data_IF_475719354881
#
_entry.id   IF_475719354881
#
_cell.length_a   1.000
_cell.length_b   1.000
_cell.length_c   1.000
_cell.angle_alpha   90.00
_cell.angle_beta   90.00
_cell.angle_gamma   90.00
#
_symmetry.space_group_name_H-M   'P 1'
#
loop_
_entity.id
_entity.type
_entity.pdbx_description
1 polymer ?
#
# COMPACT_ATOMS: atom_id res chain seq x y z
N UNK A 1 -22.09 11.12 -14.37
CA UNK A 1 -20.37 10.76 -14.70
C UNK A 1 -20.24 9.35 -14.21
N UNK A 2 -19.31 8.94 -15.55
CA UNK A 2 -19.09 7.08 -14.68
C UNK A 2 -17.20 7.55 -14.07
N UNK A 3 -16.98 6.78 -12.94
CA UNK A 3 -15.76 6.47 -13.02
C UNK A 3 -14.71 5.50 -13.75
N UNK A 4 -14.61 6.17 -15.01
CA UNK A 4 -13.33 5.31 -15.64
C UNK A 4 -12.82 6.84 -16.55
N UNK A 5 -11.19 6.19 -17.10
CA UNK A 5 -10.63 6.85 -18.09
C UNK A 5 -11.57 7.63 -19.28
N UNK A 6 -12.64 6.62 -19.92
CA UNK A 6 -13.50 7.19 -21.06
C UNK A 6 -14.50 8.57 -20.26
N UNK A 7 -14.99 8.27 -19.15
CA UNK A 7 -15.74 9.16 -18.25
C UNK A 7 -14.73 10.21 -17.79
N UNK A 8 -13.51 10.25 -17.99
CA UNK A 8 -12.82 11.23 -17.74
C UNK A 8 -12.64 12.22 -18.40
N UNK A 9 -13.23 11.75 -20.32
CA UNK A 9 -12.56 12.91 -20.88
C UNK A 9 -13.70 14.22 -20.85
N UNK A 10 -15.56 14.25 -20.54
CA UNK A 10 -16.11 14.91 -20.00
C UNK A 10 -15.87 15.62 -18.51
N UNK A 11 -14.70 16.83 -18.60
CA UNK A 11 -13.70 16.95 -17.64
C UNK A 11 -14.96 18.26 -17.23
N UNK A 12 -15.71 18.71 -18.23
CA UNK A 12 -16.61 20.09 -17.60
C UNK A 12 -18.09 19.71 -16.78
N UNK A 13 -18.62 17.95 -16.59
CA UNK A 13 -18.99 17.79 -15.82
C UNK A 13 -18.81 17.76 -14.74
N UNK A 14 -17.54 17.04 -14.53
CA UNK A 14 -16.62 16.54 -13.14
C UNK A 14 -16.68 18.10 -12.17
N UNK A 15 -15.72 19.19 -13.21
CA UNK A 15 -15.57 20.29 -12.65
C UNK A 15 -16.72 21.35 -12.24
N UNK A 16 -17.67 21.30 -12.99
CA UNK A 16 -18.82 21.68 -12.49
C UNK A 16 -19.84 21.30 -11.26
N UNK A 17 -19.74 20.33 -11.14
CA UNK A 17 -20.29 18.68 -9.83
C UNK A 17 -19.05 19.38 -8.70
N UNK A 18 -18.27 20.23 -9.00
CA UNK A 18 -17.25 20.68 -7.86
C UNK A 18 -16.09 19.34 -7.78
N UNK A 19 -15.97 18.48 -8.43
CA UNK A 19 -14.63 16.97 -8.93
C UNK A 19 -13.31 17.68 -9.47
N UNK A 20 -12.47 17.54 -8.27
CA UNK A 20 -11.06 17.93 -8.80
C UNK A 20 -10.68 16.35 -9.50
N UNK A 21 -10.13 17.03 -10.60
CA UNK A 21 -9.42 15.65 -11.53
C UNK A 21 -7.91 15.72 -11.80
N UNK A 22 -7.09 14.93 -12.04
CA UNK A 22 -5.73 14.78 -11.80
C UNK A 22 -5.56 16.07 -12.81
N UNK A 23 -4.32 16.79 -13.07
CA UNK A 23 -3.60 17.76 -13.53
C UNK A 23 -2.37 17.40 -14.47
N UNK A 24 -2.69 16.27 -14.54
CA UNK A 24 -1.50 15.23 -15.46
C UNK A 24 -1.86 14.03 -16.62
N UNK A 25 -1.21 13.89 -16.94
CA UNK A 25 -1.62 12.90 -18.23
C UNK A 25 -1.84 11.37 -17.50
N UNK A 26 -2.72 10.71 -17.25
CA UNK A 26 -3.02 9.44 -16.26
C UNK A 26 -2.73 8.31 -17.01
N UNK A 27 -2.70 8.04 -18.62
CA UNK A 27 -2.49 7.11 -19.25
C UNK A 27 -1.22 6.89 -19.55
N UNK A 28 -0.17 7.82 -19.50
CA UNK A 28 0.88 8.58 -20.00
C UNK A 28 2.18 8.00 -18.67
N UNK A 29 1.33 8.51 -17.56
CA UNK A 29 1.61 8.20 -15.98
C UNK A 29 1.96 6.50 -16.24
N UNK A 30 0.76 6.20 -15.98
CA UNK A 30 0.13 4.72 -16.01
C UNK A 30 1.38 3.82 -16.51
N UNK A 31 1.39 4.05 -17.85
CA UNK A 31 2.33 3.64 -18.96
C UNK A 31 3.95 3.63 -18.18
N UNK A 32 4.32 5.19 -18.19
CA UNK A 32 5.48 5.01 -17.57
C UNK A 32 6.02 4.24 -16.54
N UNK A 33 4.94 4.13 -15.35
CA UNK A 33 5.10 3.48 -14.44
C UNK A 33 5.01 2.11 -14.85
N UNK A 34 4.48 1.29 -15.55
CA UNK A 34 4.35 0.13 -16.15
C UNK A 34 6.10 0.09 -16.29
N UNK A 35 6.52 0.62 -17.33
CA UNK A 35 7.69 0.82 -18.09
C UNK A 35 8.74 0.47 -17.32
N UNK A 36 9.19 1.64 -16.02
CA UNK A 36 10.24 1.59 -14.93
C UNK A 36 9.37 2.06 -13.73
N UNK A 37 8.64 0.82 -12.83
CA UNK A 37 8.07 0.93 -11.83
C UNK A 37 9.12 0.96 -10.31
N UNK A 38 9.01 2.39 -9.58
CA UNK A 38 9.55 2.82 -8.60
C UNK A 38 8.93 2.13 -6.99
N UNK A 39 7.69 1.75 -6.96
CA UNK A 39 7.20 1.72 -5.56
C UNK A 39 5.76 1.00 -5.81
N UNK A 40 5.83 -0.68 -5.26
CA UNK A 40 5.11 -1.05 -5.22
C UNK A 40 4.48 -1.18 -3.91
N UNK A 41 3.18 -1.22 -3.68
CA UNK A 41 2.40 -1.29 -2.57
C UNK A 41 1.53 -2.30 -2.41
N UNK A 42 1.92 -3.28 -1.28
CA UNK A 42 0.46 -4.38 -1.00
C UNK A 42 0.09 -4.08 0.27
N UNK A 43 -1.20 -4.37 0.01
CA UNK A 43 -2.81 -4.13 0.96
C UNK A 43 -3.40 -2.90 0.86
N UNK A 44 -4.00 -3.04 -0.38
CA UNK A 44 -4.86 -1.87 -1.16
C UNK A 44 -6.04 -1.67 -1.43
N UNK A 45 -6.40 -1.55 0.65
CA UNK A 45 -7.30 -1.03 0.98
C UNK A 45 -8.09 0.40 1.12
N UNK A 46 -8.51 0.93 2.37
CA UNK A 46 -9.23 2.16 2.12
C UNK A 46 -7.98 3.17 2.73
N UNK A 47 -7.13 2.90 3.76
CA UNK A 47 -6.02 3.60 3.86
C UNK A 47 -5.09 4.15 3.19
N UNK A 48 -4.85 2.99 2.44
CA UNK A 48 -3.63 3.36 0.87
C UNK A 48 -4.84 4.26 -0.04
N UNK A 49 -5.53 3.87 -0.76
CA UNK A 49 -6.54 4.56 -1.11
C UNK A 49 -6.97 6.02 -1.28
N UNK A 50 -7.23 6.08 0.25
CA UNK A 50 -7.61 7.50 1.16
C UNK A 50 -6.29 8.65 1.47
N UNK A 51 -4.90 8.03 1.65
CA UNK A 51 -3.99 8.54 2.00
C UNK A 51 -2.70 8.29 1.19
N UNK A 52 -2.36 7.01 1.26
CA UNK A 52 -1.14 6.65 0.66
C UNK A 52 -0.97 7.25 -1.00
N UNK A 53 -2.02 6.52 -1.85
CA UNK A 53 -1.94 6.90 -3.12
C UNK A 53 -2.48 8.51 -3.19
N UNK A 54 -2.88 9.06 -1.90
CA UNK A 54 -3.19 10.54 -2.42
C UNK A 54 -2.34 11.27 -2.24
N UNK A 55 -0.93 10.91 -1.47
CA UNK A 55 0.94 11.24 -1.13
C UNK A 55 0.97 11.60 -2.67
N UNK A 56 1.06 10.57 -3.61
CA UNK A 56 1.09 10.24 -5.04
C UNK A 56 0.93 11.43 -5.97
N UNK A 57 -0.44 11.21 -5.46
CA UNK A 57 -1.58 11.95 -6.67
C UNK A 57 -0.63 13.76 -6.72
N UNK A 58 -0.54 13.90 -5.10
CA UNK A 58 -0.33 15.56 -5.02
C UNK A 58 1.06 15.33 -5.86
N UNK A 59 1.65 14.66 -5.45
CA UNK A 59 3.21 14.81 -6.74
C UNK A 59 3.21 14.49 -7.86
N UNK A 60 2.70 14.13 -8.54
CA UNK A 60 1.93 13.85 -10.00
C UNK A 60 1.27 15.58 -10.37
N UNK A 61 0.44 16.11 -9.42
CA UNK A 61 -0.47 16.90 -10.05
C UNK A 61 0.62 18.13 -9.58
N UNK A 62 1.86 18.58 -8.87
CA UNK A 62 2.59 19.18 -8.74
C UNK A 62 3.40 19.04 -9.91
N UNK A 63 3.62 17.99 -10.69
CA UNK A 63 4.80 17.56 -11.41
C UNK A 63 6.24 17.34 -10.97
N UNK A 64 6.19 16.92 -9.87
CA UNK A 64 7.51 16.67 -8.83
C UNK A 64 7.13 14.63 -8.94
N UNK A 65 6.57 14.39 -10.13
CA UNK A 65 6.90 12.87 -9.86
C UNK A 65 6.30 12.37 -11.52
N UNK A 66 6.80 11.71 -12.01
CA UNK A 66 6.18 10.89 -13.29
C UNK A 66 5.65 9.76 -13.42
N UNK A 67 5.73 8.96 -12.47
CA UNK A 67 5.25 7.98 -12.21
C UNK A 67 4.25 7.61 -10.92
N UNK A 68 3.20 6.25 -11.14
CA UNK A 68 2.15 6.41 -9.91
C UNK A 68 2.77 4.70 -9.17
N UNK A 69 1.57 3.83 -8.43
CA UNK A 69 1.90 2.98 -7.92
C UNK A 69 1.44 1.93 -8.34
N UNK A 70 2.40 0.95 -8.51
CA UNK A 70 1.83 -0.42 -8.12
C UNK A 70 0.86 -1.03 -7.33
N UNK A 71 -0.53 -1.52 -7.05
CA UNK A 71 -0.92 -1.47 -5.72
C UNK A 71 -1.21 -3.48 -6.06
N UNK A 72 -1.14 -3.79 -5.14
CA UNK A 72 -0.85 -5.38 -4.67
C UNK A 72 -1.53 -6.06 -3.87
N UNK A 73 -2.50 -7.31 -3.66
CA UNK A 73 -3.24 -7.75 -2.71
C UNK A 73 -2.88 -8.84 -2.57
N UNK A 74 -2.65 -9.66 -1.66
CA UNK A 74 -2.13 -11.10 -1.14
C UNK A 74 -3.07 -11.84 -0.64
N UNK A 75 -4.43 -10.97 -0.30
CA UNK A 75 -5.32 -11.74 0.17
C UNK A 75 -6.87 -11.84 0.22
N UNK A 76 -6.65 -10.43 -0.04
CA UNK A 76 -8.13 -10.05 -0.49
C UNK A 76 -8.69 -9.40 -2.26
N UNK A 77 -8.21 -10.97 -2.96
CA UNK A 77 -8.41 -10.24 -4.30
C UNK A 77 -9.65 -9.75 -5.26
N UNK A 78 -10.68 -9.81 -4.33
CA UNK A 78 -11.69 -9.20 -4.86
C UNK A 78 -11.45 -7.71 -4.80
N UNK A 79 -10.64 -7.35 -3.96
CA UNK A 79 -10.64 -6.08 -4.05
C UNK A 79 -9.54 -5.25 -5.47
N UNK A 80 -8.88 -6.42 -6.10
CA UNK A 80 -8.10 -5.94 -7.56
C UNK A 80 -9.38 -5.91 -8.48
N UNK A 81 -10.05 -7.12 -8.24
CA UNK A 81 -11.53 -7.15 -9.41
C UNK A 81 -12.14 -6.28 -9.39
N UNK A 82 -13.29 -6.36 -8.55
CA UNK A 82 -14.17 -5.85 -8.32
C UNK A 82 -13.77 -3.76 -8.09
N UNK A 83 -12.78 -3.15 -7.41
CA UNK A 83 -12.58 -2.30 -7.19
C UNK A 83 -11.58 -1.67 -8.31
N UNK A 84 -10.36 -2.17 -8.15
CA UNK A 84 -9.27 -1.76 -8.96
C UNK A 84 -9.79 -1.47 -11.08
N UNK A 85 -9.64 -3.06 -10.88
CA UNK A 85 -10.03 -3.31 -12.82
C UNK A 85 -11.68 -2.86 -13.14
N UNK A 86 -12.11 -3.47 -12.21
CA UNK A 86 -13.93 -2.23 -12.56
C UNK A 86 -13.57 -0.86 -12.90
N UNK A 87 -13.26 -0.20 -11.94
CA UNK A 87 -13.09 1.27 -12.10
C UNK A 87 -11.66 2.01 -12.80
N UNK A 88 -10.75 1.24 -13.77
CA UNK A 88 -9.14 1.65 -14.59
C UNK A 88 -8.44 1.97 -13.22
N UNK A 89 -8.28 1.53 -12.05
CA UNK A 89 -7.26 1.72 -11.18
C UNK A 89 -8.03 3.23 -10.48
N UNK A 90 -9.01 4.18 -10.83
CA UNK A 90 -9.64 5.17 -10.53
C UNK A 90 -10.39 5.02 -9.16
N UNK A 91 -10.28 6.11 -8.23
CA UNK A 91 -10.45 6.16 -7.18
C UNK A 91 -11.45 7.52 -6.92
N UNK A 92 -12.30 7.42 -6.26
CA UNK A 92 -12.73 9.19 -5.58
C UNK A 92 -12.91 9.42 -4.28
N UNK A 93 -11.61 10.08 -3.80
CA UNK A 93 -11.41 10.63 -2.34
C UNK A 93 -12.23 11.59 -2.01
N UNK A 94 -13.42 11.20 -1.03
CA UNK A 94 -14.20 12.23 -0.70
C UNK A 94 -13.44 13.05 1.08
N UNK A 95 -13.61 13.86 1.24
CA UNK A 95 -12.61 14.72 2.40
C UNK A 95 -13.66 15.38 3.34
N UNK A 96 -14.06 14.69 4.47
CA UNK A 96 -14.56 15.01 5.16
C UNK A 96 -14.16 16.30 6.11
N UNK A 97 -14.81 17.58 6.06
CA UNK A 97 -14.06 18.67 6.45
C UNK A 97 -15.06 19.05 7.93
N UNK A 98 -14.54 19.85 8.52
CA UNK A 98 -14.91 19.72 10.32
C UNK A 98 -15.45 20.92 9.86
N UNK A 99 -15.76 21.65 9.06
CA UNK A 99 -17.53 22.69 8.91
C UNK A 99 -18.28 21.97 7.79
N UNK A 100 -18.15 20.65 7.90
CA UNK A 100 -19.67 20.16 7.46
C UNK A 100 -19.24 20.38 5.12
N UNK A 101 -18.50 20.74 4.80
CA UNK A 101 -17.90 20.74 3.66
C UNK A 101 -16.99 19.49 3.31
N UNK A 102 -17.66 19.26 2.11
CA UNK A 102 -16.76 17.40 1.53
C UNK A 102 -15.91 18.13 -0.15
N UNK A 103 -14.36 17.70 0.11
CA UNK A 103 -14.10 17.77 -0.60
C UNK A 103 -14.28 16.58 -1.84
N UNK A 104 -13.94 17.00 -2.85
CA UNK A 104 -14.19 15.42 -3.67
C UNK A 104 -13.14 15.58 -4.92
N UNK A 105 -11.91 14.45 -5.07
CA UNK A 105 -11.02 13.91 -5.93
C UNK A 105 -11.16 13.34 -6.77
N UNK A 106 -10.93 12.60 -7.80
CA UNK A 106 -10.43 11.51 -8.75
C UNK A 106 -9.06 11.44 -8.32
N UNK A 107 -9.04 10.11 -7.99
CA UNK A 107 -7.55 9.66 -7.34
C UNK A 107 -7.02 8.83 -8.66
N UNK A 108 -6.04 8.98 -9.33
CA UNK A 108 -5.85 7.99 -10.39
C UNK A 108 -4.01 7.91 -10.53
N UNK A 109 -3.46 8.14 -9.27
CA UNK A 109 -2.22 7.62 -8.38
C UNK A 109 -1.74 6.31 -8.80
N UNK A 110 -2.65 5.51 -8.94
CA UNK A 110 -2.36 3.82 -9.23
C UNK A 110 -2.19 3.14 -10.66
N UNK A 111 -1.30 3.37 -11.00
CA UNK A 111 -1.29 2.69 -12.49
C UNK A 111 -1.72 1.51 -13.01
N UNK A 112 -1.40 0.27 -11.98
CA UNK A 112 -1.57 -1.00 -12.00
C UNK A 112 -1.71 -1.62 -10.74
N UNK A 113 -2.79 -2.45 -10.64
CA UNK A 113 -3.09 -3.46 -9.88
C UNK A 113 -3.27 -5.16 -10.29
N UNK A 114 -2.36 -5.77 -9.15
CA UNK A 114 -2.20 -7.04 -9.18
C UNK A 114 -2.20 -8.17 -8.18
N UNK A 115 -2.78 -9.13 -8.33
CA UNK A 115 -3.07 -10.24 -7.33
C UNK A 115 -1.41 -11.05 -7.32
N UNK A 116 -1.03 -10.64 -6.13
CA UNK A 116 0.27 -11.86 -5.60
C UNK A 116 -0.05 -13.13 -5.13
N UNK A 117 -1.00 -14.16 -5.92
CA UNK A 117 -1.60 -15.06 -6.00
C UNK A 117 -0.63 -16.17 -6.78
N UNK A 118 0.17 -17.43 -6.28
CA UNK A 118 0.42 -18.52 -6.93
C UNK A 118 -0.05 -18.85 -8.60
N UNK A 119 -1.73 -19.03 -8.13
CA UNK A 119 -2.68 -19.77 -9.15
C UNK A 119 -2.77 -18.59 -10.01
N UNK A 120 -2.58 -17.35 -10.13
CA UNK A 120 -2.30 -16.22 -10.97
C UNK A 120 -0.30 -15.92 -12.03
N UNK A 121 -0.09 -17.07 -12.68
CA UNK A 121 0.86 -17.32 -13.03
C UNK A 121 1.31 -16.01 -13.65
N UNK A 122 0.78 -15.42 -15.04
CA UNK A 122 0.98 -14.24 -15.24
C UNK A 122 1.08 -12.81 -14.59
N UNK A 123 0.49 -13.25 -13.22
CA UNK A 123 0.55 -11.71 -12.81
C UNK A 123 1.65 -11.95 -11.38
N UNK A 124 1.76 -13.12 -11.19
CA UNK A 124 3.62 -13.42 -10.38
C UNK A 124 4.34 -13.21 -11.28
N UNK A 125 4.31 -13.21 -12.72
CA UNK A 125 5.26 -13.24 -13.66
C UNK A 125 5.43 -11.19 -13.55
N UNK A 126 4.63 -10.72 -13.87
CA UNK A 126 4.73 -9.39 -13.78
C UNK A 126 5.06 -8.82 -12.57
N UNK A 127 4.86 -9.42 -11.32
CA UNK A 127 5.32 -8.96 -10.13
C UNK A 127 6.94 -9.04 -9.70
N UNK A 128 7.42 -10.43 -10.38
CA UNK A 128 9.06 -10.67 -10.42
C UNK A 128 9.58 -9.99 -11.62
N UNK A 129 8.80 -9.42 -12.68
CA UNK A 129 9.39 -8.48 -13.17
C UNK A 129 10.17 -7.35 -12.64
N UNK A 130 8.55 -6.64 -11.65
CA UNK A 130 8.94 -5.70 -11.24
C UNK A 130 9.76 -5.57 -10.38
N UNK A 131 10.31 -6.49 -9.52
CA UNK A 131 11.10 -7.00 -8.61
C UNK A 131 12.58 -6.88 -9.38
N UNK A 132 12.51 -7.30 -10.52
CA UNK A 132 13.94 -7.82 -11.08
C UNK A 132 14.45 -6.49 -11.80
N UNK A 133 13.28 -5.69 -11.48
CA UNK A 133 13.91 -3.66 -12.15
C UNK A 133 15.13 -3.15 -11.33
N UNK A 134 15.81 -2.67 -11.45
CA UNK A 134 16.80 -1.86 -10.70
C UNK A 134 16.24 -0.60 -10.26
N UNK A 135 15.64 0.00 -10.94
CA UNK A 135 15.05 1.40 -10.71
C UNK A 135 13.71 1.03 -9.48
N UNK A 136 13.22 -0.10 -8.88
CA UNK A 136 12.53 -0.21 -8.01
C UNK A 136 13.17 0.52 -6.50
N UNK A 137 12.59 1.36 -6.19
CA UNK A 137 13.24 2.23 -5.13
C UNK A 137 12.54 1.79 -3.65
N UNK A 138 11.26 1.18 -3.47
CA UNK A 138 10.52 0.84 -2.53
C UNK A 138 9.35 -0.07 -2.62
N UNK A 139 9.04 -0.91 -1.67
CA UNK A 139 7.74 -1.44 -1.42
C UNK A 139 6.98 -1.13 0.24
N UNK A 140 5.97 -1.00 0.21
CA UNK A 140 5.17 -0.38 1.12
C UNK A 140 4.05 -1.02 1.49
N UNK A 141 3.10 -1.00 3.04
CA UNK A 141 2.26 -1.80 3.51
C UNK A 141 1.63 -1.19 4.15
N UNK A 142 0.23 -1.59 4.04
CA UNK A 142 -0.91 -1.63 5.10
C UNK A 142 -2.04 -2.51 4.85
N UNK A 143 -1.18 -3.88 5.41
CA UNK A 143 -1.75 -4.85 5.72
C UNK A 143 -2.22 -5.62 7.00
N UNK A 144 -2.50 -4.40 7.57
CA UNK A 144 -2.61 -4.68 9.27
C UNK A 144 -1.63 -5.46 10.31
N UNK A 145 -1.40 -4.88 11.09
CA UNK A 145 -0.69 -6.09 11.95
C UNK A 145 -0.99 -7.69 11.79
N UNK A 146 -2.02 -8.10 11.45
CA UNK A 146 -2.32 -9.11 11.29
C UNK A 146 -1.23 -9.97 9.80
N UNK A 147 -1.22 -8.97 8.67
CA UNK A 147 -0.56 -9.58 7.71
C UNK A 147 0.80 -9.83 8.14
N UNK A 148 1.58 -9.15 8.77
CA UNK A 148 2.98 -9.83 9.49
C UNK A 148 3.22 -11.40 10.06
N UNK A 149 1.65 -11.35 10.92
CA UNK A 149 1.74 -12.32 11.95
C UNK A 149 2.21 -14.39 11.07
N UNK A 150 2.76 -14.43 11.76
CA UNK A 150 3.70 -15.84 11.44
C UNK A 150 2.86 -17.33 12.73
N UNK A 151 2.75 -16.32 13.46
CA UNK A 151 2.46 -17.38 14.78
C UNK A 151 0.80 -17.14 15.04
N UNK A 152 0.53 -18.23 15.63
CA UNK A 152 -1.01 -18.15 16.55
C UNK A 152 -0.75 -17.31 18.19
N UNK A 153 -1.99 -17.03 18.96
CA UNK A 153 -1.90 -16.78 20.10
C UNK A 153 -0.97 -17.76 21.11
N UNK A 154 -1.35 -18.93 21.02
CA UNK A 154 -0.72 -19.98 21.86
C UNK A 154 1.22 -20.23 21.30
N UNK A 155 1.81 -19.76 20.40
CA UNK A 155 2.95 -19.70 20.11
C UNK A 155 3.30 -20.58 18.43
N UNK A 156 1.87 -21.64 17.81
CA UNK A 156 2.07 -22.09 16.68
C UNK A 156 2.03 -21.56 15.58
N UNK A 157 2.69 -21.82 14.41
CA UNK A 157 2.79 -21.24 13.33
C UNK A 157 1.21 -21.58 12.68
N UNK A 158 0.84 -20.32 11.79
CA UNK A 158 -0.02 -20.60 11.04
C UNK A 158 0.45 -21.64 9.69
N UNK A 159 -1.32 -22.18 9.35
CA UNK A 159 -0.81 -22.86 8.31
C UNK A 159 -0.25 -22.36 7.21
N UNK A 160 -0.48 -21.53 6.60
CA UNK A 160 0.22 -20.27 5.93
C UNK A 160 1.52 -20.32 5.96
N UNK A 161 1.88 -20.16 7.00
CA UNK A 161 3.85 -19.53 7.52
C UNK A 161 4.10 -20.96 7.17
N UNK A 162 3.86 -22.35 8.37
CA UNK A 162 4.13 -23.58 7.69
C UNK A 162 4.31 -23.99 6.41
N UNK A 163 3.47 -23.92 5.71
CA UNK A 163 3.51 -24.03 4.28
C UNK A 163 4.53 -23.43 3.42
N UNK A 164 4.90 -21.97 3.91
CA UNK A 164 5.40 -21.60 2.97
C UNK A 164 6.80 -21.82 3.81
N UNK A 165 7.46 -21.87 5.19
CA UNK A 165 8.94 -22.56 5.06
C UNK A 165 9.29 -23.74 4.98
N UNK A 166 7.71 -25.07 4.25
CA UNK A 166 8.07 -26.00 4.16
C UNK A 166 8.39 -25.62 2.76
N UNK A 167 7.69 -25.30 1.53
CA UNK A 167 7.48 -25.32 0.54
C UNK A 167 8.89 -24.34 -0.22
N UNK A 168 9.59 -23.55 0.35
CA UNK A 168 10.24 -22.19 0.05
C UNK A 168 9.75 -21.50 -1.15
N UNK A 169 11.00 -20.51 -2.01
CA UNK A 169 10.65 -19.04 -2.45
C UNK A 169 9.25 -19.78 -3.56
N UNK A 170 8.84 -20.81 -4.05
CA UNK A 170 8.09 -21.23 -5.27
C UNK A 170 6.78 -21.94 -5.10
N UNK A 171 6.51 -21.70 -3.44
CA UNK A 171 5.36 -22.20 -3.05
C UNK A 171 4.72 -21.18 -2.16
N UNK A 172 5.18 -20.04 -1.97
CA UNK A 172 4.56 -19.34 -1.02
C UNK A 172 2.73 -18.63 -1.00
N UNK A 173 2.19 -18.69 0.11
CA UNK A 173 1.04 -18.30 0.22
C UNK A 173 0.86 -17.22 0.89
N UNK A 174 1.72 -17.15 2.09
CA UNK A 174 1.41 -15.78 2.95
C UNK A 174 2.44 -14.64 2.28
N UNK A 175 1.45 -13.44 2.85
CA UNK A 175 2.03 -11.91 2.43
C UNK A 175 3.48 -12.11 2.67
N UNK A 176 3.96 -12.75 4.00
CA UNK A 176 5.23 -12.52 4.27
C UNK A 176 6.18 -13.48 3.50
N UNK A 177 5.93 -14.52 3.29
CA UNK A 177 6.28 -15.42 2.17
C UNK A 177 6.39 -15.13 0.66
N UNK A 178 5.70 -14.64 0.31
CA UNK A 178 5.43 -13.89 -1.32
C UNK A 178 6.52 -12.84 -1.03
N UNK A 179 6.90 -11.67 0.06
CA UNK A 179 7.47 -10.96 -0.51
C UNK A 179 9.08 -11.45 -0.19
N UNK A 180 9.20 -12.64 0.76
CA UNK A 180 10.46 -13.15 0.92
C UNK A 180 11.22 -13.87 -0.65
N UNK A 181 10.05 -14.67 -1.00
CA UNK A 181 10.36 -15.04 -2.75
C UNK A 181 10.56 -14.20 -3.49
N UNK A 182 9.78 -12.40 -3.49
CA UNK A 182 10.30 -11.47 -4.19
C UNK A 182 11.51 -10.69 -4.11
N UNK A 183 11.95 -11.06 -2.45
CA UNK A 183 13.48 -9.79 -2.52
C UNK A 183 13.70 -10.82 -2.63
N UNK A 184 13.78 -12.30 -3.05
CA UNK A 184 14.97 -13.48 -3.16
C UNK A 184 15.20 -13.53 -4.90
N UNK A 185 13.96 -13.58 -4.97
CA UNK A 185 14.35 -13.41 -6.86
C UNK A 185 15.01 -12.14 -6.86
N UNK A 186 14.28 -10.77 -6.38
CA UNK A 186 15.61 -9.37 -6.54
C UNK A 186 17.26 -9.98 -6.41
N UNK A 187 17.26 -10.13 -5.08
CA UNK A 187 18.60 -10.96 -5.03
C UNK A 187 19.39 -12.00 -6.27
N UNK A 188 18.86 -12.79 -6.85
CA UNK A 188 19.14 -13.73 -7.67
C UNK A 188 19.26 -13.07 -9.04
N UNK A 189 18.84 -11.75 -9.08
CA UNK A 189 18.09 -11.15 -10.75
C UNK A 189 18.86 -10.12 -10.99
N UNK A 190 18.93 -8.71 -10.14
CA UNK A 190 19.62 -7.31 -10.05
C UNK A 190 20.39 -7.02 -8.78
N UNK A 191 19.99 -7.83 -7.60
CA UNK A 191 20.25 -7.43 -6.02
C UNK A 191 20.60 -5.95 -6.50
N UNK A 192 19.78 -5.15 -6.54
CA UNK A 192 19.57 -3.32 -6.31
C UNK A 192 19.23 -3.26 -5.10
N UNK A 193 19.63 -2.30 -4.52
CA UNK A 193 19.12 -1.47 -2.92
C UNK A 193 17.49 -1.97 -3.30
N UNK A 194 17.24 -1.55 -2.20
CA UNK A 194 14.88 -1.37 -1.98
C UNK A 194 14.94 -1.10 -0.23
N UNK A 195 14.06 -0.35 -0.31
CA UNK A 195 13.13 -0.34 0.77
C UNK A 195 12.15 -0.87 1.04
N UNK A 196 11.60 -1.27 2.63
CA UNK A 196 11.01 -2.58 2.52
C UNK A 196 10.11 -1.76 3.82
N UNK A 197 9.01 -1.10 3.37
CA UNK A 197 8.65 0.18 4.36
C UNK A 197 6.91 -0.34 4.81
N UNK A 198 6.48 -0.58 6.19
CA UNK A 198 5.27 -0.78 6.44
C UNK A 198 4.62 0.56 6.90
N UNK A 199 3.65 0.51 6.51
CA UNK A 199 3.04 2.13 6.74
C UNK A 199 1.66 1.84 7.57
N UNK A 200 1.76 0.55 8.42
CA UNK A 200 0.47 -0.20 9.25
C UNK A 200 0.73 0.68 10.45
N UNK A 201 -0.35 1.04 11.31
CA UNK A 201 -0.41 1.34 12.81
C UNK A 201 -0.11 0.46 13.69
N UNK A 202 1.36 0.12 13.73
CA UNK A 202 1.64 -0.41 14.98
C UNK A 202 3.26 -0.11 15.33
N UNK A 203 3.31 -0.29 17.11
CA UNK A 203 4.69 -0.27 17.00
C UNK A 203 6.19 -0.88 16.97
N UNK A 204 7.27 -0.25 16.48
CA UNK A 204 8.01 -0.63 15.53
C UNK A 204 7.70 -1.65 14.41
N UNK A 205 6.91 -1.24 13.60
CA UNK A 205 6.51 -1.27 12.18
C UNK A 205 7.09 -2.24 11.34
N UNK A 206 8.70 -1.32 11.10
CA UNK A 206 9.64 -2.08 10.56
C UNK A 206 10.59 -3.04 11.01
N UNK A 207 10.61 -3.16 12.49
CA UNK A 207 10.98 -4.38 12.70
C UNK A 207 10.34 -5.36 12.52
N UNK A 208 8.87 -5.71 13.13
CA UNK A 208 7.94 -6.53 12.92
C UNK A 208 7.95 -7.17 11.30
N UNK A 209 7.80 -6.15 10.59
CA UNK A 209 8.27 -6.78 9.11
C UNK A 209 9.39 -7.46 8.94
N UNK A 210 10.10 -7.01 9.33
CA UNK A 210 11.56 -7.88 9.17
C UNK A 210 11.60 -8.77 9.73
N UNK A 211 11.24 -8.76 11.17
CA UNK A 211 11.62 -10.59 11.61
C UNK A 211 10.53 -11.18 11.25
N UNK A 212 9.27 -11.30 10.81
CA UNK A 212 8.77 -12.17 9.93
C UNK A 212 9.32 -12.64 8.71
N UNK A 213 9.84 -11.66 7.82
CA UNK A 213 10.45 -11.91 6.36
C UNK A 213 11.61 -13.18 7.16
N UNK A 214 12.51 -12.50 7.79
CA UNK A 214 13.78 -12.77 8.37
C UNK A 214 13.61 -14.54 8.67
N UNK A 215 12.17 -14.81 9.64
CA UNK A 215 12.08 -16.11 10.28
C UNK A 215 11.59 -17.02 8.87
N UNK A 216 11.00 -16.71 8.12
CA UNK A 216 10.74 -17.44 7.01
C UNK A 216 12.06 -17.53 6.56
N UNK A 217 12.72 -16.70 5.78
CA UNK A 217 14.08 -16.69 5.39
C UNK A 217 15.12 -17.56 5.85
N UNK A 218 15.04 -17.82 7.47
CA UNK A 218 15.83 -18.75 7.59
C UNK A 218 15.47 -19.83 7.75
N UNK A 219 14.38 -20.27 7.75
CA UNK A 219 13.57 -21.69 7.55
C UNK A 219 13.66 -22.33 6.17
N UNK A 220 14.12 -21.34 5.31
CA UNK A 220 14.47 -21.68 4.10
C UNK A 220 16.56 -21.92 4.03
N UNK A 221 16.84 -21.14 4.56
CA UNK A 221 17.95 -21.46 4.72
C UNK A 221 18.82 -22.85 5.24
N UNK A 222 18.03 -23.40 6.75
CA UNK A 222 18.32 -24.06 7.44
C UNK A 222 17.74 -25.40 6.58
N UNK A 223 17.00 -24.94 5.43
CA UNK A 223 16.95 -26.48 4.31
C UNK A 223 18.02 -26.57 3.04
N UNK A 224 18.34 -25.50 3.00
CA UNK A 224 18.99 -25.24 2.06
C UNK A 224 17.98 -24.58 0.92
N UNK A 225 17.46 -24.21 0.69
CA UNK A 225 16.36 -23.35 -0.33
C UNK A 225 17.09 -22.23 -1.47
N UNK A 226 17.71 -21.72 0.22
CA UNK A 226 18.18 -20.00 -0.27
C UNK A 226 19.60 -20.45 0.01
N UNK A 227 20.53 -19.96 -0.23
CA UNK A 227 21.94 -19.24 0.21
C UNK A 227 22.15 -18.52 1.07
N UNK A 228 23.23 -18.76 1.96
CA UNK A 228 23.46 -17.62 2.95
C UNK A 228 23.70 -15.90 2.43
N UNK A 229 24.60 -15.75 1.14
CA UNK A 229 24.23 -14.35 0.51
C UNK A 229 23.32 -14.15 0.51
N UNK A 230 21.97 -14.48 0.32
CA UNK A 230 20.71 -13.88 0.44
C UNK A 230 20.50 -13.32 1.63
N UNK A 231 20.65 -13.93 2.93
CA UNK A 231 20.56 -13.45 4.05
C UNK A 231 21.94 -12.16 4.69
N UNK A 232 22.47 -12.12 3.73
CA UNK A 232 23.17 -10.93 4.44
C UNK A 232 22.80 -9.87 3.32
N UNK A 233 22.45 -10.41 1.74
CA UNK A 233 21.95 -9.19 1.47
C UNK A 233 20.69 -8.70 1.99
N UNK A 234 19.56 -9.26 2.95
CA UNK A 234 19.02 -8.59 3.63
C UNK A 234 18.95 -7.71 4.64
N UNK A 235 20.19 -8.25 5.34
CA UNK A 235 20.70 -7.57 6.33
C UNK A 235 21.80 -6.47 6.22
N UNK A 236 22.31 -6.51 5.14
CA UNK A 236 23.58 -5.31 5.46
C UNK A 236 23.57 -4.45 4.83
N UNK A 237 23.69 -3.01 5.38
CA UNK A 237 23.84 -1.70 5.17
C UNK A 237 23.76 -1.51 3.91
N UNK A 238 23.06 -0.59 3.08
CA UNK A 238 22.86 0.10 2.12
C UNK A 238 22.06 -0.82 0.92
N UNK A 239 21.60 -2.11 1.65
CA UNK A 239 21.36 -3.11 0.57
C UNK A 239 19.29 -3.02 0.88
N UNK A 240 18.89 -3.78 1.59
CA UNK A 240 17.64 -3.46 1.94
C UNK A 240 17.73 -3.00 3.20
N UNK A 241 16.79 -1.96 3.23
CA UNK A 241 15.76 -1.50 4.62
C UNK A 241 14.94 -1.33 5.22
N UNK A 242 14.55 -1.44 6.37
CA UNK A 242 13.27 -1.64 6.93
C UNK A 242 12.99 -0.40 7.71
N UNK A 243 12.32 0.44 7.13
CA UNK A 243 12.74 1.78 7.91
C UNK A 243 11.06 1.86 8.95
N UNK A 244 11.15 2.26 10.10
CA UNK A 244 10.16 2.31 10.25
C UNK A 244 9.22 3.53 10.23
N UNK A 245 7.65 3.91 10.68
CA UNK A 245 7.23 4.68 10.39
C UNK A 245 5.96 5.00 11.36
N UNK A 246 5.47 6.08 11.47
CA UNK A 246 4.15 6.28 12.02
C UNK A 246 3.28 6.83 11.50
N UNK A 247 1.96 6.66 11.23
CA UNK A 247 0.59 6.54 10.42
C UNK A 247 -0.82 7.33 11.28
N UNK A 248 -0.82 7.93 10.89
CA UNK A 248 -2.27 8.41 11.14
C UNK A 248 -3.28 8.80 10.38
N UNK A 249 -4.53 8.15 10.37
CA UNK A 249 -5.94 8.60 9.38
C UNK A 249 -6.35 7.97 9.86
N UNK A 250 -7.96 8.24 9.82
CA UNK A 250 -9.03 7.65 10.11
C UNK A 250 -9.57 7.33 9.04
N UNK A 251 -9.60 6.52 8.08
CA UNK A 251 -10.48 5.95 7.11
C UNK A 251 -11.62 5.07 7.66
N UNK A 252 -12.84 5.44 7.97
CA UNK A 252 -13.91 4.65 8.31
C UNK A 252 -14.41 3.38 6.75
N UNK A 253 -15.20 3.18 7.02
CA UNK A 253 -16.05 2.31 6.08
C UNK A 253 -17.13 3.31 5.27
N UNK A 254 -17.03 2.76 3.80
CA UNK A 254 -18.30 3.09 3.36
C UNK A 254 -19.30 4.31 3.52
N UNK A 255 -18.90 5.21 3.42
CA UNK A 255 -20.74 6.08 4.36
C UNK A 255 -21.53 5.76 3.55
N UNK A 256 -22.98 5.48 3.70
CA UNK A 256 -24.08 5.42 2.83
C UNK A 256 -24.69 7.38 2.98
N UNK A 257 -24.20 7.72 3.72
CA UNK A 257 -24.37 9.41 3.44
C UNK A 257 -23.42 9.90 2.26
N UNK A 258 -22.35 9.59 2.06
CA UNK A 258 -21.45 10.04 0.99
C UNK A 258 -21.90 9.32 0.02
N UNK A 259 -22.11 8.04 0.06
CA UNK A 259 -22.55 7.55 -1.46
C UNK A 259 -23.86 7.99 -2.12
N UNK A 260 -24.84 8.66 -1.12
CA UNK A 260 -26.15 8.92 -2.14
C UNK A 260 -25.69 10.59 -2.64
N UNK A 261 -24.76 11.10 -1.68
CA UNK A 261 -24.17 12.85 -1.82
C UNK A 261 -23.49 12.32 -3.57
N UNK A 262 -22.48 11.43 -3.66
CA UNK A 262 -21.86 11.35 -4.74
C UNK A 262 -22.64 10.85 -5.88
N UNK A 263 -24.01 10.19 -5.59
CA UNK A 263 -25.19 9.95 -6.92
C UNK A 263 -25.91 11.27 -6.81
N UNK A 264 -26.23 12.14 -6.24
CA UNK A 264 -26.64 13.66 -6.07
C UNK A 264 -25.65 14.50 -6.91
N UNK A 265 -24.91 13.74 -6.90
CA UNK A 265 -23.78 14.88 -7.57
C UNK A 265 -23.77 14.39 -9.08
N UNK A 266 -24.47 13.45 -9.48
CA UNK A 266 -24.73 12.62 -11.00
C UNK A 266 -23.42 11.66 -10.86
N UNK A 267 -22.61 11.27 -10.36
CA UNK A 267 -21.85 10.19 -10.11
C UNK A 267 -22.59 8.75 -10.10
N UNK A 268 -22.31 7.90 -10.51
CA UNK A 268 -23.12 6.58 -11.02
C UNK A 268 -21.92 5.54 -10.18
N UNK A 269 -22.27 4.41 -10.08
CA UNK A 269 -21.49 3.11 -9.49
C UNK A 269 -21.01 3.40 -8.30
N UNK A 270 -21.38 3.56 -7.31
CA UNK A 270 -20.73 4.33 -5.86
C UNK A 270 -20.65 3.34 -5.25
N UNK A 271 -22.11 2.24 -5.05
CA UNK A 271 -22.24 1.12 -4.57
C UNK A 271 -21.11 0.25 -3.64
N UNK A 272 -21.21 0.33 -2.47
CA UNK A 272 -20.53 -0.30 -1.48
C UNK A 272 -20.25 -1.65 -1.88
N UNK A 273 -19.53 -2.56 -1.88
CA UNK A 273 -19.31 -4.13 -1.99
C UNK A 273 -18.87 -4.66 -0.83
N UNK A 274 -18.78 -5.97 -0.21
CA UNK A 274 -18.40 -6.69 0.75
C UNK A 274 -17.85 -7.87 0.03
N UNK A 275 -16.32 -7.69 0.33
CA UNK A 275 -15.89 -8.99 -0.48
C UNK A 275 -15.60 -10.14 0.09
N UNK A 276 -15.21 -11.33 -0.80
CA UNK A 276 -15.57 -12.89 -0.08
C UNK A 276 -14.15 -13.16 1.22
N UNK A 277 -13.56 -12.05 1.42
CA UNK A 277 -13.10 -11.73 3.10
C UNK A 277 -13.79 -11.01 3.88
N UNK A 278 -14.85 -10.54 3.69
CA UNK A 278 -15.54 -9.49 4.52
C UNK A 278 -15.19 -7.91 4.87
N UNK A 279 -14.39 -7.60 3.45
CA UNK A 279 -13.95 -6.09 3.61
C UNK A 279 -14.82 -5.24 2.92
N UNK A 280 -15.07 -4.31 3.68
CA UNK A 280 -16.23 -3.63 3.57
C UNK A 280 -15.78 -2.05 2.95
N UNK A 281 -16.37 -2.16 0.86
CA UNK A 281 -14.92 -1.43 0.59
C UNK A 281 -16.26 -0.34 -0.88
N UNK A 282 -15.67 0.69 -1.61
CA UNK A 282 -16.68 1.01 -2.33
C UNK A 282 -15.43 1.90 -3.63
N UNK A 283 -15.90 1.97 -3.99
CA UNK A 283 -15.23 2.91 -5.58
C UNK A 283 -14.56 4.48 -5.38
N UNK A 284 -15.02 4.72 -4.02
CA UNK A 284 -15.06 5.49 -3.30
C UNK A 284 -13.93 5.50 -1.41
N UNK A 285 -13.68 6.73 -1.21
CA UNK A 285 -12.76 6.85 0.16
C UNK A 285 -13.68 7.78 0.59
N UNK A 286 -13.94 7.55 1.81
CA UNK A 286 -14.51 8.86 3.19
C UNK A 286 -13.42 9.04 3.75
N UNK A 287 -12.66 10.04 3.84
CA UNK A 287 -12.06 10.31 5.37
C UNK A 287 -11.65 11.58 5.66
N UNK A 288 -11.23 11.97 6.86
CA UNK A 288 -11.00 12.87 7.38
C UNK A 288 -10.31 13.74 7.06
N UNK A 289 -9.76 15.26 7.34
CA UNK A 289 -8.95 16.22 6.91
C UNK A 289 -7.56 15.56 7.33
N UNK A 290 -7.29 15.52 8.81
CA UNK A 290 -5.96 15.41 8.99
C UNK A 290 -4.95 13.95 8.71
N UNK A 291 -4.09 14.19 8.90
CA UNK A 291 -3.15 12.96 8.11
C UNK A 291 -1.85 13.07 8.66
N UNK A 292 -1.44 12.55 8.95
CA UNK A 292 0.17 12.26 9.69
C UNK A 292 1.19 11.23 8.91
N UNK A 293 1.84 11.04 8.12
CA UNK A 293 2.94 10.54 8.42
C UNK A 293 4.17 10.44 8.52
N UNK A 294 4.92 9.97 9.58
CA UNK A 294 6.56 10.37 9.89
C UNK A 294 7.44 8.92 9.38
N UNK A 295 8.18 9.01 8.79
CA UNK A 295 9.15 7.68 8.31
C UNK A 295 10.53 7.91 8.59
N UNK A 296 11.26 6.96 8.81
CA UNK A 296 12.28 6.79 8.77
C UNK A 296 13.67 7.11 7.66
N UNK A 297 14.50 7.82 7.51
CA UNK A 297 14.91 8.55 6.40
C UNK A 297 15.72 7.40 5.99
N UNK A 298 15.39 6.29 5.58
CA UNK A 298 16.61 5.17 5.40
C UNK A 298 15.94 4.26 3.96
N UNK A 299 16.13 4.95 3.25
CA UNK A 299 15.88 4.50 1.38
C UNK A 299 17.16 4.20 0.36
N UNK A 300 17.93 2.98 0.70
CA UNK A 300 19.17 2.66 -0.31
C UNK A 300 18.82 3.22 -1.82
N UNK A 301 17.67 3.27 -2.39
CA UNK A 301 17.63 3.39 -3.94
C UNK A 301 17.11 4.58 -3.92
N UNK A 302 16.45 5.80 -3.22
CA UNK A 302 15.87 6.39 -3.16
C UNK A 302 14.57 6.11 -2.73
N UNK A 303 13.73 7.30 -3.59
CA UNK A 303 12.24 7.22 -2.25
C UNK A 303 11.28 8.73 -3.48
N UNK A 304 10.30 8.21 -3.85
CA UNK A 304 9.49 9.73 -3.61
C UNK A 304 9.63 11.08 -2.83
N UNK A 305 9.44 11.97 -3.56
CA UNK A 305 9.69 13.36 -2.69
C UNK A 305 9.01 13.52 -1.65
N UNK A 306 8.30 12.65 -1.15
CA UNK A 306 6.67 12.38 -0.31
C UNK A 306 7.17 13.96 0.77
N UNK A 307 7.94 14.33 0.90
CA UNK A 307 8.29 15.62 1.95
C UNK A 307 7.67 16.57 1.51
N UNK A 308 7.36 17.19 -0.44
CA UNK A 308 6.41 17.84 -0.83
C UNK A 308 5.26 17.64 -0.84
N UNK A 309 4.61 16.00 -0.47
CA UNK A 309 3.26 15.59 -0.11
C UNK A 309 2.55 15.80 1.14
N UNK A 310 3.50 16.20 2.08
CA UNK A 310 3.29 16.36 3.59
C UNK A 310 4.11 15.07 4.24
N UNK A 311 4.78 14.24 3.71
CA UNK A 311 5.31 13.33 4.79
C UNK A 311 6.58 13.95 5.54
N UNK A 312 6.70 13.50 6.86
CA UNK A 312 8.00 14.00 7.99
C UNK A 312 8.96 12.90 7.87
N UNK A 313 10.20 13.29 7.08
CA UNK A 313 11.11 11.95 7.21
C UNK A 313 12.51 12.49 8.72
N UNK A 314 12.97 11.66 8.78
CA UNK A 314 13.74 12.02 10.29
C UNK A 314 14.41 10.66 10.49
N UNK A 315 14.94 11.05 11.73
CA UNK A 315 15.70 10.02 12.77
C UNK A 315 14.64 8.57 13.42
N UNK A 316 15.02 7.16 12.90
CA UNK A 316 14.31 6.06 13.95
C UNK A 316 13.82 6.75 15.11
N UNK A 317 15.14 7.26 15.88
CA UNK A 317 13.84 8.05 17.74
C UNK A 317 13.59 8.80 17.18
N UNK A 318 13.11 10.03 16.21
CA UNK A 318 11.92 10.94 16.03
C UNK A 318 11.17 9.78 15.83
N UNK A 319 10.93 8.81 14.95
CA UNK A 319 10.26 8.12 14.44
C UNK A 319 9.47 7.31 15.82
N UNK A 320 9.89 6.98 16.69
CA UNK A 320 9.98 5.95 17.72
C UNK A 320 8.82 7.30 18.76
N UNK A 321 9.25 8.41 18.84
CA UNK A 321 8.76 8.94 19.74
C UNK A 321 7.52 9.89 19.20
N UNK A 322 7.44 10.05 17.62
CA UNK A 322 6.59 9.78 17.20
C UNK A 322 5.74 9.14 17.34
N UNK A 323 5.62 7.99 16.90
CA UNK A 323 4.54 6.33 17.44
C UNK A 323 4.38 6.55 18.81
N UNK A 324 5.37 6.71 19.84
CA UNK A 324 4.44 6.54 21.25
C UNK A 324 3.75 7.67 21.59
N UNK A 325 3.89 8.75 21.18
CA UNK A 325 2.68 9.83 21.60
C UNK A 325 1.48 9.15 20.68
N UNK A 326 1.08 8.88 19.83
CA UNK A 326 0.02 8.53 19.05
C UNK A 326 -0.48 6.92 19.71
N UNK A 327 0.37 6.44 19.77
CA UNK A 327 -0.06 4.94 19.85
C UNK A 327 -0.40 4.38 21.33
N UNK A 328 0.62 5.54 22.31
CA UNK A 328 0.65 5.29 23.24
C UNK A 328 0.07 5.83 24.31
N UNK A 329 -0.32 7.18 23.84
CA UNK A 329 -0.40 8.07 24.94
C UNK A 329 -2.12 9.24 24.43
N UNK A 330 -1.87 9.52 23.28
CA UNK A 330 -2.82 10.93 23.31
C UNK A 330 -3.85 10.46 22.27
N UNK A 331 -4.01 9.18 21.29
CA UNK A 331 -4.77 8.68 20.03
C UNK A 331 -5.17 7.52 20.56
N UNK A 332 -4.50 7.03 20.00
CA UNK A 332 -5.11 5.09 20.45
C UNK A 332 -5.50 5.01 21.49
N UNK A 333 -5.18 5.08 22.63
CA UNK A 333 -5.82 4.65 23.88
C UNK A 333 -7.49 5.22 24.04
N UNK A 334 -7.45 6.31 23.77
CA UNK A 334 -8.38 7.42 23.79
C UNK A 334 -9.66 6.77 23.04
N UNK A 335 -9.35 6.21 21.52
CA UNK A 335 -10.03 6.13 20.54
C UNK A 335 -10.96 4.70 21.52
N UNK A 336 -9.77 3.58 22.09
CA UNK A 336 -10.30 2.36 22.54
C UNK A 336 -11.05 2.30 24.15
N UNK A 337 -10.55 3.63 24.79
CA UNK A 337 -10.99 3.91 25.76
C UNK A 337 -12.90 4.61 25.63
N UNK A 338 -13.02 4.81 24.51
CA UNK A 338 -14.15 5.79 24.26
C UNK A 338 -15.14 5.15 22.93
N UNK A 339 -14.65 3.66 22.56
CA UNK A 339 -15.10 2.75 21.62
C UNK A 339 -16.22 1.62 22.93
N UNK A 340 -16.49 1.69 24.05
CA UNK A 340 -17.18 0.49 24.47
C UNK A 340 -18.20 1.07 25.08
#
# INVERSE_FOLDING_TARGET
MELSYNGLHDRGAWEAAGVRLPAYNVEKTAQATRQAPIWVHFGSGNIFRGFIAQLQQRLLNMGAADKGIIAVDTFDYDIIDKIYTAFDNLTLNVTLNADATVGCEVMAAVAEALKADARQPEQMARLKAIFADPGLQMISFTITEKGYALHRPDGSLIPAAASDMEKGPDGCVHAMGIVAALLYHRYKTCGAPLAVVSMDNCSHNGEKLFGSIQEIVHAWLEKGMVEGAFVSYLTESGKVSFPWSMIDKITPRPSETVRRRLEEMGITGTDPIVTSKHTYIAPFVNAEKPQYLVIEDNFPNGRPPLEKAGVYFGSRDVVNKSEAMKVTTCLNPLHTAMSV
#
